data_IF_912377744758
#
_entry.id   IF_912377744758
#
_cell.length_a   1.000
_cell.length_b   1.000
_cell.length_c   1.000
_cell.angle_alpha   90.00
_cell.angle_beta   90.00
_cell.angle_gamma   90.00
#
_symmetry.space_group_name_H-M   'P 1'
#
loop_
_entity.id
_entity.type
_entity.pdbx_description
1 polymer ?
#
# COMPACT_ATOMS: atom_id res chain seq x y z
N UNK A 1 26.64 -0.75 0.82
CA UNK A 1 26.05 0.58 0.21
C UNK A 1 24.91 0.68 0.99
N UNK A 2 24.13 1.18 2.05
CA UNK A 2 22.77 1.15 2.61
C UNK A 2 21.67 2.01 1.51
N UNK A 3 21.23 0.81 -0.06
CA UNK A 3 20.09 1.76 -0.59
C UNK A 3 18.87 1.50 0.22
N UNK A 4 18.38 2.48 0.64
CA UNK A 4 16.72 2.72 1.37
C UNK A 4 15.95 2.75 0.12
N UNK A 5 15.15 1.89 0.47
CA UNK A 5 14.22 1.62 -0.66
C UNK A 5 12.49 1.56 0.05
N UNK A 6 12.06 2.71 -0.75
CA UNK A 6 10.72 2.99 -0.40
C UNK A 6 9.43 2.32 -1.22
N UNK A 7 8.52 1.93 -0.85
CA UNK A 7 7.65 0.82 -1.70
C UNK A 7 6.26 1.57 -1.59
N UNK A 8 5.86 2.03 -2.23
CA UNK A 8 4.56 2.97 -2.72
C UNK A 8 3.49 2.26 -3.16
N UNK A 9 2.08 2.24 -2.12
CA UNK A 9 1.23 1.11 -2.50
C UNK A 9 0.17 2.13 -2.99
N UNK A 10 -0.52 2.43 -3.90
CA UNK A 10 -1.87 2.79 -4.12
C UNK A 10 -2.88 1.87 -3.82
N UNK A 11 -4.40 2.21 -3.35
CA UNK A 11 -5.23 1.56 -3.80
C UNK A 11 -6.52 2.30 -3.68
N UNK A 12 -7.64 1.80 -4.33
CA UNK A 12 -9.22 1.69 -4.03
C UNK A 12 -9.92 0.59 -4.01
N UNK A 13 -10.86 1.27 -2.62
CA UNK A 13 -11.71 -0.07 -1.99
C UNK A 13 -11.75 -1.72 -2.90
N UNK A 14 -10.39 -2.13 -2.78
CA UNK A 14 -9.85 -3.29 -3.17
C UNK A 14 -9.21 -4.04 -1.55
N UNK A 15 -10.17 -4.41 -0.47
CA UNK A 15 -9.42 -5.08 0.52
C UNK A 15 -8.84 -6.46 -0.27
N UNK A 16 -9.20 -6.77 -0.92
CA UNK A 16 -8.50 -8.41 -1.15
C UNK A 16 -7.48 -8.27 -1.66
N UNK A 17 -7.39 -7.11 -3.08
CA UNK A 17 -5.93 -7.07 -3.70
C UNK A 17 -4.70 -6.63 -2.46
N UNK A 18 -5.75 -5.50 -1.57
CA UNK A 18 -4.49 -5.19 -0.81
C UNK A 18 -3.84 -5.95 -0.11
N UNK A 19 -4.45 -7.20 0.73
CA UNK A 19 -4.20 -8.22 1.24
C UNK A 19 -3.35 -9.08 0.25
N UNK A 20 -3.37 -9.34 -0.37
CA UNK A 20 -2.79 -10.12 -1.11
C UNK A 20 -1.29 -9.41 -1.61
N UNK A 21 -1.59 -8.38 -1.93
CA UNK A 21 -0.08 -6.93 -2.15
C UNK A 21 0.40 -7.13 -0.72
N UNK A 22 0.01 -6.89 0.59
CA UNK A 22 0.87 -6.49 1.30
C UNK A 22 1.18 -7.85 1.72
N UNK A 23 1.02 -9.13 2.17
CA UNK A 23 1.29 -10.64 1.95
C UNK A 23 2.42 -10.65 1.16
N UNK A 24 2.57 -10.45 -0.16
CA UNK A 24 4.10 -10.11 -1.14
C UNK A 24 4.71 -9.71 -0.23
N UNK A 25 4.87 -8.22 -0.38
CA UNK A 25 5.56 -7.54 0.26
C UNK A 25 6.17 -7.80 1.37
N UNK A 26 5.07 -8.43 2.14
CA UNK A 26 5.87 -9.09 3.94
C UNK A 26 6.57 -10.09 3.42
N UNK A 27 6.60 -10.91 2.29
CA UNK A 27 7.28 -12.50 1.75
C UNK A 27 8.77 -11.84 1.02
N UNK A 28 8.94 -10.38 0.85
CA UNK A 28 10.09 -9.85 -0.09
C UNK A 28 11.05 -10.07 1.09
N UNK A 29 12.79 -10.62 0.19
CA UNK A 29 13.73 -10.89 1.09
C UNK A 29 14.58 -9.63 1.62
N UNK A 30 13.78 -8.80 0.86
CA UNK A 30 14.74 -7.45 1.35
C UNK A 30 13.58 -6.83 2.16
N UNK A 31 14.63 -6.95 3.40
CA UNK A 31 13.45 -6.25 4.76
C UNK A 31 13.44 -4.67 5.03
N UNK A 32 14.60 -4.57 4.96
CA UNK A 32 14.83 -3.25 5.00
C UNK A 32 13.94 -2.20 4.18
N UNK A 33 12.77 -1.76 4.15
CA UNK A 33 12.12 -0.77 3.38
C UNK A 33 10.80 -0.03 4.08
N UNK A 34 10.95 0.73 3.73
CA UNK A 34 9.77 1.41 3.67
C UNK A 34 8.07 1.20 2.94
N UNK A 35 7.12 1.01 3.71
CA UNK A 35 5.99 1.12 3.40
C UNK A 35 4.85 2.09 3.02
N UNK A 36 4.73 3.30 2.00
CA UNK A 36 3.85 3.91 1.92
C UNK A 36 2.54 3.31 1.44
N UNK A 37 1.30 3.01 2.12
CA UNK A 37 -0.26 3.05 1.78
C UNK A 37 -0.52 4.14 1.47
N UNK A 38 -1.10 4.62 0.38
CA UNK A 38 -1.89 5.73 -0.36
C UNK A 38 -3.48 5.24 -0.41
N UNK A 39 -4.90 5.55 0.20
CA UNK A 39 -5.62 5.51 -0.07
C UNK A 39 -6.30 6.64 -1.18
N UNK A 40 -6.74 6.18 -2.48
CA UNK A 40 -6.80 6.89 -3.47
C UNK A 40 -8.86 7.18 -3.65
N UNK A 41 -9.34 6.82 -2.61
CA UNK A 41 -10.63 6.95 -2.53
C UNK A 41 -11.21 8.17 -2.48
N UNK A 42 -10.81 9.20 -2.43
CA UNK A 42 -10.71 10.92 -2.76
C UNK A 42 -11.97 10.83 -2.72
N UNK A 43 -12.80 11.75 -1.74
CA UNK A 43 -13.89 12.27 -1.83
C UNK A 43 -14.94 11.78 -2.04
N UNK A 44 -15.16 10.66 -2.34
CA UNK A 44 -16.77 9.41 -2.46
C UNK A 44 -16.94 9.35 -1.02
N UNK A 45 -16.81 9.55 0.15
CA UNK A 45 -17.58 9.70 1.37
C UNK A 45 -18.30 11.23 1.94
N UNK A 46 -17.83 12.39 1.52
CA UNK A 46 -18.84 13.15 1.85
C UNK A 46 -20.24 13.73 1.16
N UNK A 47 -20.22 13.03 0.36
CA UNK A 47 -21.25 13.58 -0.92
C UNK A 47 -22.63 12.28 -0.18
N UNK A 48 -22.63 11.38 0.76
CA UNK A 48 -23.63 10.60 1.02
C UNK A 48 -23.90 10.98 2.42
N UNK A 49 -24.41 12.65 2.71
CA UNK A 49 -24.89 12.65 4.10
C UNK A 49 -26.20 13.49 3.86
#
# INVERSE_FOLDING_TARGET
>A
MNSTVSVIVRTVRRPQRLRECLQSLAAQTLREFELILVDMSGWLSVIDR
#
